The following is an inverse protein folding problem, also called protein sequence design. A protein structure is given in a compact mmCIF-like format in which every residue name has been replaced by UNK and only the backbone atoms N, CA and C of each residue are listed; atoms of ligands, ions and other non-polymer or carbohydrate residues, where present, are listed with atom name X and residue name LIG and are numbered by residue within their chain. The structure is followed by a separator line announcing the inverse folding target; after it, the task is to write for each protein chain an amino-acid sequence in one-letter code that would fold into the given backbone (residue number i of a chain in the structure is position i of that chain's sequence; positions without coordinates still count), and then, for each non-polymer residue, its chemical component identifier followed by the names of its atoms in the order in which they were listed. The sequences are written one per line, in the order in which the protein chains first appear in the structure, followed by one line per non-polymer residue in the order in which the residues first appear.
data_IF_809727356763
#
_entry.id   IF_809727356763
#
_cell.length_a   1.000
_cell.length_b   1.000
_cell.length_c   1.000
_cell.angle_alpha   90.00
_cell.angle_beta   90.00
_cell.angle_gamma   90.00
#
_symmetry.space_group_name_H-M   'P 1'
#
loop_
_entity.id
_entity.type
_entity.pdbx_description
1 polymer ?
#
# COMPACT_ATOMS: atom_id res chain seq x y z
N UNK A 1 5.59 -27.23 23.70
CA UNK A 1 6.53 -26.26 23.94
C UNK A 1 5.19 -25.01 23.70
N UNK A 2 4.68 -24.07 25.29
CA UNK A 2 3.98 -23.05 25.00
C UNK A 2 5.02 -22.12 24.35
N UNK A 3 4.07 -21.27 23.26
CA UNK A 3 4.22 -20.26 22.81
C UNK A 3 5.48 -19.16 23.50
N UNK A 4 5.94 -18.48 23.33
CA UNK A 4 6.70 -17.48 24.33
C UNK A 4 5.78 -16.08 24.86
N UNK A 5 4.87 -16.02 24.02
CA UNK A 5 3.81 -15.41 24.16
C UNK A 5 2.33 -14.92 24.98
N UNK A 6 2.30 -17.10 25.63
CA UNK A 6 0.86 -16.88 26.45
C UNK A 6 1.81 -17.34 27.85
N UNK A 7 2.88 -16.90 28.21
CA UNK A 7 3.30 -16.68 29.53
C UNK A 7 2.43 -15.50 30.40
N UNK A 8 2.52 -15.70 31.42
CA UNK A 8 1.66 -14.81 32.17
C UNK A 8 1.59 -12.92 32.21
N UNK A 9 2.99 -12.93 32.16
CA UNK A 9 3.27 -10.95 31.63
C UNK A 9 3.92 -10.83 30.18
N UNK A 10 3.30 -11.40 28.91
CA UNK A 10 3.81 -11.52 27.67
C UNK A 10 4.03 -10.21 27.20
N UNK A 11 4.91 -9.62 26.93
CA UNK A 11 5.25 -8.23 26.48
C UNK A 11 5.53 -8.80 24.98
N UNK A 12 4.73 -8.20 23.50
CA UNK A 12 5.19 -8.35 22.48
C UNK A 12 5.71 -7.31 21.55
N UNK A 13 7.03 -7.70 21.08
CA UNK A 13 7.73 -6.77 20.48
C UNK A 13 7.50 -6.74 19.12
N UNK A 14 7.28 -5.18 19.00
CA UNK A 14 6.94 -4.99 17.33
C UNK A 14 8.15 -3.71 16.85
N UNK A 15 8.42 -4.45 15.73
CA UNK A 15 9.88 -4.13 14.96
C UNK A 15 8.81 -2.87 14.41
N UNK A 16 9.54 -1.29 13.84
CA UNK A 16 9.53 -0.35 12.79
C UNK A 16 10.60 0.62 12.55
N UNK A 17 10.31 1.04 11.55
CA UNK A 17 11.51 1.97 11.16
C UNK A 17 11.29 3.29 12.32
N UNK A 18 12.45 3.88 12.17
CA UNK A 18 12.73 5.45 13.22
C UNK A 18 11.73 6.55 12.28
N UNK A 19 11.52 6.52 10.72
CA UNK A 19 10.46 7.77 10.49
C UNK A 19 9.21 7.70 11.09
N UNK A 20 9.16 9.61 11.27
CA UNK A 20 8.37 9.56 12.04
C UNK A 20 6.45 8.82 11.81
N UNK A 21 6.94 8.56 10.74
CA UNK A 21 5.29 8.43 9.94
C UNK A 21 5.34 6.75 10.65
N UNK A 22 6.50 6.23 10.28
CA UNK A 22 6.40 4.23 10.76
C UNK A 22 6.69 4.10 12.46
N UNK A 23 6.73 5.25 12.68
CA UNK A 23 6.23 5.19 14.58
C UNK A 23 4.90 5.27 14.81
N UNK A 24 4.10 6.63 13.98
CA UNK A 24 2.53 7.10 13.99
C UNK A 24 1.78 5.33 13.73
N UNK A 25 2.54 4.82 12.72
CA UNK A 25 1.97 3.43 11.93
C UNK A 25 2.09 2.60 12.82
N UNK A 26 3.52 2.31 13.61
CA UNK A 26 3.40 1.41 14.93
C UNK A 26 3.16 1.53 16.19
N UNK A 27 2.33 3.04 16.65
CA UNK A 27 1.85 3.38 17.49
C UNK A 27 0.05 2.76 17.40
N UNK A 28 -0.43 3.18 16.13
CA UNK A 28 -1.56 2.50 15.80
C UNK A 28 -1.98 1.23 16.05
N UNK A 29 -0.94 -0.06 15.10
CA UNK A 29 -0.85 -0.78 14.88
C UNK A 29 -0.57 -1.62 16.80
N UNK A 30 0.25 -0.76 17.58
CA UNK A 30 0.54 -1.31 19.01
C UNK A 30 -1.09 -0.97 19.63
N UNK A 31 -1.64 -0.15 19.52
CA UNK A 31 -2.88 0.32 20.06
C UNK A 31 -4.14 -0.87 19.72
N UNK A 32 -4.28 -1.04 18.73
CA UNK A 32 -5.14 -2.15 18.01
C UNK A 32 -4.98 -3.36 19.16
N UNK A 33 -3.73 -4.11 18.79
CA UNK A 33 -3.12 -5.25 19.40
C UNK A 33 -3.26 -5.30 20.94
N UNK A 34 -3.00 -3.72 21.76
CA UNK A 34 -3.35 -3.92 22.62
C UNK A 34 -5.30 -3.86 23.27
N UNK A 35 -5.68 -3.42 22.35
CA UNK A 35 -7.35 -3.14 22.68
C UNK A 35 -7.55 -4.75 22.59
N UNK A 36 -7.40 -5.43 21.66
CA UNK A 36 -7.89 -7.13 21.35
C UNK A 36 -7.91 -8.21 22.06
N UNK A 37 -8.53 -8.72 22.21
CA UNK A 37 -8.26 -9.93 23.25
C UNK A 37 -7.23 -10.81 22.79
N UNK A 38 -6.23 -11.36 24.05
CA UNK A 38 -6.27 -11.11 25.48
C UNK A 38 -5.59 -9.84 26.07
N UNK A 39 -5.75 -8.62 24.95
CA UNK A 39 -4.57 -7.56 25.72
C UNK A 39 -2.86 -8.28 25.93
N UNK A 40 -2.66 -7.63 25.18
CA UNK A 40 -0.96 -7.87 25.57
C UNK A 40 -0.31 -6.57 25.29
N UNK A 41 0.89 -6.54 25.95
CA UNK A 41 1.47 -5.38 26.48
C UNK A 41 2.63 -5.15 24.66
N UNK A 42 2.70 -4.37 23.94
CA UNK A 42 3.47 -3.99 22.85
C UNK A 42 4.93 -3.15 23.19
N UNK A 43 5.73 -3.66 23.40
CA UNK A 43 7.06 -3.09 22.88
C UNK A 43 7.69 -2.55 21.55
N UNK A 44 7.85 -1.24 21.51
CA UNK A 44 8.46 -0.72 19.63
C UNK A 44 9.93 -1.17 19.92
N UNK A 45 10.31 -2.02 18.66
CA UNK A 45 11.47 -2.12 18.57
C UNK A 45 11.77 -1.31 17.17
N UNK A 46 12.66 -0.07 17.44
CA UNK A 46 13.19 0.77 16.28
C UNK A 46 14.36 0.10 15.27
N UNK A 47 14.31 0.24 14.22
CA UNK A 47 15.22 -0.59 13.15
C UNK A 47 16.08 0.86 12.00
N UNK A 48 16.88 1.10 11.78
CA UNK A 48 17.40 1.46 10.93
C UNK A 48 17.36 1.05 9.75
N UNK A 49 17.11 1.33 8.36
CA UNK A 49 16.99 0.75 7.05
C UNK A 49 17.81 1.41 6.28
N UNK A 50 18.27 0.89 5.20
CA UNK A 50 19.14 1.95 4.27
C UNK A 50 18.44 3.01 3.58
N UNK A 51 16.90 2.43 3.35
CA UNK A 51 16.17 3.85 2.37
C UNK A 51 16.31 5.04 3.72
N UNK A 52 16.45 4.76 4.78
CA UNK A 52 16.25 5.94 5.71
C UNK A 52 17.79 6.99 6.07
N UNK A 53 19.17 5.74 6.28
CA UNK A 53 20.43 6.34 6.31
C UNK A 53 20.68 7.06 4.41
N UNK A 54 20.42 6.47 3.34
CA UNK A 54 20.77 6.92 1.69
C UNK A 54 19.90 7.67 1.11
N UNK A 55 19.54 8.61 1.91
CA UNK A 55 18.73 9.47 1.64
C UNK A 55 19.12 10.49 -0.18
N UNK A 56 20.67 10.25 -0.05
CA UNK A 56 21.22 10.67 -1.26
C UNK A 56 21.27 10.00 -2.58
N UNK A 57 20.97 8.55 -2.45
CA UNK A 57 20.97 7.61 -4.03
C UNK A 57 19.38 7.33 -4.12
N UNK A 58 19.04 7.44 -5.93
CA UNK A 58 17.79 6.74 -6.16
C UNK A 58 17.73 5.77 -5.51
N UNK A 59 16.26 4.86 -5.03
CA UNK A 59 15.82 3.90 -4.54
C UNK A 59 16.03 3.07 -5.44
N UNK A 60 16.08 3.33 -6.91
CA UNK A 60 16.30 1.72 -7.90
C UNK A 60 17.92 1.68 -7.46
N UNK A 61 19.02 2.91 -6.75
CA UNK A 61 20.57 2.35 -6.91
C UNK A 61 20.14 1.45 -5.22
N UNK A 62 19.77 1.34 -4.66
CA UNK A 62 19.96 0.51 -3.41
C UNK A 62 19.10 -0.21 -3.50
N UNK A 63 18.31 -0.83 -4.50
CA UNK A 63 18.35 -2.38 -4.35
C UNK A 63 16.66 -2.38 -5.10
N UNK A 64 15.64 -1.17 -5.52
CA UNK A 64 14.45 -1.51 -5.46
C UNK A 64 13.13 -1.95 -4.18
N UNK A 65 12.82 -3.17 -4.66
CA UNK A 65 11.71 -3.16 -4.05
C UNK A 65 12.37 -3.47 -2.47
N UNK A 66 11.50 -3.19 -1.40
CA UNK A 66 12.12 -3.67 -0.35
C UNK A 66 13.36 -3.02 0.60
N UNK A 67 13.84 -2.23 -0.03
CA UNK A 67 14.62 -1.33 0.94
C UNK A 67 14.15 -0.70 2.19
N UNK A 68 12.93 -0.55 2.28
CA UNK A 68 12.44 -0.49 3.30
C UNK A 68 11.91 -1.63 4.75
N UNK A 69 11.49 -2.55 3.91
CA UNK A 69 11.17 -3.57 5.25
C UNK A 69 12.45 -4.44 5.22
N UNK A 70 13.65 -4.67 4.27
CA UNK A 70 14.45 -5.62 4.51
C UNK A 70 14.78 -6.04 6.02
N UNK A 71 15.59 -5.00 6.27
CA UNK A 71 16.18 -4.43 8.10
C UNK A 71 14.87 -4.75 8.99
N UNK A 72 13.81 -4.33 9.41
CA UNK A 72 12.61 -4.83 9.83
C UNK A 72 12.23 -6.30 10.00
N UNK A 73 12.17 -7.19 8.75
CA UNK A 73 12.12 -8.27 8.35
C UNK A 73 13.02 -9.10 9.41
N UNK A 74 14.74 -8.57 9.17
CA UNK A 74 15.76 -9.23 9.89
C UNK A 74 15.48 -9.11 10.94
N UNK A 75 14.93 -8.09 11.43
CA UNK A 75 14.97 -7.82 13.06
C UNK A 75 14.32 -9.26 13.43
N UNK A 76 12.54 -9.47 12.60
CA UNK A 76 11.64 -10.72 13.14
C UNK A 76 12.55 -12.21 12.77
N UNK A 77 13.35 -11.88 11.60
CA UNK A 77 14.00 -13.83 11.42
C UNK A 77 14.87 -13.67 12.57
N UNK A 78 15.51 -12.48 13.29
CA UNK A 78 16.21 -12.53 14.32
C UNK A 78 15.97 -13.07 15.30
N UNK A 79 14.50 -12.96 15.68
CA UNK A 79 13.52 -13.31 17.25
C UNK A 79 14.21 -11.69 17.74
N UNK A 80 14.26 -10.62 17.42
CA UNK A 80 14.36 -9.81 18.01
C UNK A 80 13.19 -8.90 18.25
N UNK A 81 12.23 -9.24 17.31
CA UNK A 81 10.57 -9.03 17.51
C UNK A 81 10.12 -10.03 16.86
N UNK A 82 8.57 -9.79 17.57
CA UNK A 82 7.72 -10.97 16.91
C UNK A 82 6.82 -10.66 16.07
N UNK A 83 6.76 -9.08 15.79
CA UNK A 83 5.63 -8.66 14.82
C UNK A 83 6.71 -7.30 14.11
N UNK A 84 6.26 -6.87 12.64
CA UNK A 84 6.73 -6.36 12.22
C UNK A 84 6.04 -5.51 11.35
N UNK A 85 5.69 -3.87 11.63
CA UNK A 85 4.70 -3.19 10.62
C UNK A 85 5.27 -2.55 9.78
N UNK A 86 4.97 -2.44 8.69
CA UNK A 86 4.78 -1.84 7.02
C UNK A 86 3.75 -1.25 6.59
N UNK A 87 4.26 -0.11 6.13
CA UNK A 87 3.34 0.49 5.19
C UNK A 87 2.88 -1.04 3.94
N UNK A 88 2.05 -1.16 3.68
CA UNK A 88 1.91 -1.97 2.80
C UNK A 88 2.52 -2.21 0.86
N UNK A 89 2.22 -1.02 0.60
CA UNK A 89 3.15 -0.70 -0.29
C UNK A 89 4.94 -0.45 -0.25
N UNK A 90 5.17 -0.44 0.99
CA UNK A 90 6.54 -0.73 0.57
C UNK A 90 7.12 -2.21 0.90
N UNK A 91 6.29 -2.91 0.44
CA UNK A 91 6.41 -4.29 1.25
C UNK A 91 6.91 -4.88 -0.40
N UNK A 92 7.89 -6.24 -0.80
CA UNK A 92 8.13 -6.56 -2.20
C UNK A 92 6.73 -6.71 -2.21
N UNK A 93 5.99 -7.50 -3.68
CA UNK A 93 5.31 -7.89 -4.16
C UNK A 93 5.27 -9.57 -3.79
N UNK A 94 6.52 -10.15 -3.34
CA UNK A 94 6.90 -11.88 -2.88
C UNK A 94 7.24 -11.39 -1.32
N UNK A 95 6.42 -11.90 -0.40
CA UNK A 95 6.88 -12.07 0.84
C UNK A 95 7.98 -13.27 0.97
N UNK A 96 9.10 -12.62 1.53
CA UNK A 96 9.75 -13.71 2.39
C UNK A 96 9.50 -15.34 2.84
N UNK A 97 10.36 -16.19 2.51
CA UNK A 97 9.52 -17.70 2.83
C UNK A 97 9.31 -17.91 4.03
N UNK A 98 9.92 -17.64 5.44
CA UNK A 98 10.12 -17.51 6.68
C UNK A 98 8.99 -16.38 6.81
N UNK A 99 8.56 -15.80 6.28
CA UNK A 99 7.67 -14.42 7.16
C UNK A 99 6.34 -14.80 6.56
N UNK A 100 5.04 -13.98 6.92
CA UNK A 100 3.96 -14.13 5.90
C UNK A 100 3.18 -12.54 6.84
N UNK A 101 2.25 -11.94 5.68
CA UNK A 101 1.67 -11.29 6.76
C UNK A 101 0.15 -11.94 7.32
N UNK A 102 0.41 -11.27 8.80
CA UNK A 102 0.01 -12.07 9.47
C UNK A 102 -1.88 -11.13 10.05
N UNK A 103 -1.71 -10.26 9.28
CA UNK A 103 -2.99 -9.23 9.63
C UNK A 103 -2.88 -7.62 8.56
N UNK A 104 -3.65 -7.03 7.88
CA UNK A 104 -4.06 -6.10 7.17
C UNK A 104 -5.37 -5.20 7.93
N UNK A 105 -5.04 -4.31 9.04
CA UNK A 105 -6.28 -3.67 10.06
C UNK A 105 -6.76 -2.73 8.89
N UNK A 106 -7.94 -2.31 9.16
CA UNK A 106 -8.74 -1.31 8.67
C UNK A 106 -7.88 -0.22 7.99
N UNK A 107 -7.73 -0.25 6.84
CA UNK A 107 -7.28 0.68 5.44
C UNK A 107 -7.24 1.90 5.49
N UNK A 108 -6.33 2.78 5.97
CA UNK A 108 -6.73 4.51 5.79
C UNK A 108 -6.56 4.58 4.02
N UNK A 109 -7.34 5.45 3.92
CA UNK A 109 -7.73 6.60 2.27
C UNK A 109 -6.58 6.32 1.85
N UNK A 110 -6.62 5.60 0.30
CA UNK A 110 -5.69 5.12 -0.28
C UNK A 110 -5.12 6.31 -1.21
N UNK A 111 -5.80 7.44 -1.33
CA UNK A 111 -5.68 8.80 -2.43
C UNK A 111 -4.40 9.03 -1.92
N UNK A 112 -4.24 9.51 -3.44
CA UNK A 112 -2.82 10.68 -2.67
C UNK A 112 -3.55 12.66 -3.23
N UNK A 113 -2.90 12.95 -2.51
CA UNK A 113 -3.00 14.55 -2.25
C UNK A 113 -2.05 15.20 -2.95
N UNK A 114 -2.54 16.54 -3.60
CA UNK A 114 -1.99 17.61 -3.86
C UNK A 114 -1.81 18.83 -3.02
N UNK A 115 0.00 19.63 -2.79
CA UNK A 115 -0.36 20.19 -1.92
C UNK A 115 0.31 21.45 -2.00
N UNK A 116 0.09 22.89 -2.05
CA UNK A 116 0.07 23.73 -2.80
C UNK A 116 -0.59 24.56 -3.65
N UNK A 117 -1.41 23.48 -4.41
CA UNK A 117 -2.50 24.14 -5.10
C UNK A 117 -3.28 22.53 -5.63
N UNK A 118 -4.43 23.10 -6.36
CA UNK A 118 -5.56 21.76 -6.81
C UNK A 118 -5.01 21.82 -8.50
N UNK A 119 -5.33 20.53 -8.75
CA UNK A 119 -4.67 20.29 -10.23
C UNK A 119 -5.48 21.22 -11.23
N UNK A 120 -6.56 21.85 -10.95
CA UNK A 120 -7.00 22.96 -11.79
C UNK A 120 -6.67 24.33 -12.04
N UNK A 121 -5.84 24.63 -10.75
CA UNK A 121 -5.20 26.00 -10.43
C UNK A 121 -4.34 26.05 -11.20
N UNK A 122 -3.43 25.04 -11.33
CA UNK A 122 -1.61 24.73 -11.66
C UNK A 122 -1.72 25.51 -12.58
N UNK A 123 -0.66 26.15 -13.11
CA UNK A 123 -0.52 27.00 -13.71
C UNK A 123 -0.21 26.39 -15.65
N UNK A 124 0.07 26.62 -16.42
CA UNK A 124 0.25 26.07 -17.95
C UNK A 124 2.47 26.28 -17.33
N UNK A 125 2.03 24.83 -17.39
CA UNK A 125 3.79 24.29 -17.78
C UNK A 125 4.40 24.28 -15.79
N UNK A 126 3.38 24.22 -15.21
CA UNK A 126 3.60 24.44 -13.61
C UNK A 126 4.42 23.33 -13.28
N UNK A 127 5.19 23.31 -12.44
CA UNK A 127 6.08 22.92 -11.35
C UNK A 127 5.71 21.72 -10.82
N UNK A 128 5.04 20.64 -10.31
CA UNK A 128 5.16 19.46 -9.78
C UNK A 128 6.15 18.38 -9.65
N UNK A 129 6.28 18.76 -7.63
CA UNK A 129 7.24 17.95 -7.43
C UNK A 129 7.27 16.33 -6.67
N UNK A 130 7.31 15.39 -7.33
CA UNK A 130 7.11 13.95 -7.17
C UNK A 130 8.47 12.78 -7.63
N UNK A 131 8.73 11.82 -6.37
CA UNK A 131 9.36 10.97 -6.56
C UNK A 131 8.88 9.83 -7.20
N UNK A 132 7.69 9.65 -7.26
CA UNK A 132 7.33 8.22 -7.72
C UNK A 132 6.89 8.76 -9.76
N UNK A 133 7.38 7.82 -10.03
CA UNK A 133 6.86 7.69 -11.55
C UNK A 133 6.13 7.25 -12.04
N UNK A 134 4.98 6.15 -10.81
CA UNK A 134 3.34 6.56 -10.82
C UNK A 134 2.75 7.74 -11.17
N UNK A 135 2.77 8.49 -10.53
CA UNK A 135 2.21 9.75 -9.64
C UNK A 135 2.66 10.49 -11.41
N UNK A 136 3.48 10.68 -11.65
CA UNK A 136 4.47 11.45 -12.49
C UNK A 136 3.63 11.19 -14.07
N UNK A 137 3.49 9.89 -14.54
CA UNK A 137 2.95 9.16 -15.65
C UNK A 137 1.32 9.37 -15.78
N UNK A 138 0.46 9.52 -14.58
CA UNK A 138 -0.99 9.86 -14.37
C UNK A 138 -0.93 10.96 -14.56
N UNK A 139 -0.31 12.20 -14.11
CA UNK A 139 -0.22 13.41 -14.05
C UNK A 139 -0.20 14.09 -15.11
N UNK A 140 0.91 13.51 -16.09
CA UNK A 140 1.35 13.99 -17.76
C UNK A 140 0.27 13.42 -18.49
N UNK A 141 -0.39 12.65 -18.32
CA UNK A 141 -1.91 11.81 -19.11
C UNK A 141 -2.73 13.24 -18.72
N UNK A 142 -3.31 13.24 -17.72
CA UNK A 142 -4.01 14.62 -17.58
C UNK A 142 -3.55 15.47 -17.49
N UNK A 143 -2.62 16.14 -17.52
CA UNK A 143 -1.80 17.43 -18.24
C UNK A 143 -0.68 17.28 -18.42
N UNK A 144 -0.64 16.88 -19.85
CA UNK A 144 0.94 17.17 -20.32
C UNK A 144 1.96 18.31 -20.48
N UNK A 145 1.27 19.63 -20.05
CA UNK A 145 1.76 20.83 -19.98
C UNK A 145 2.69 20.77 -18.71
N UNK A 146 2.24 20.08 -17.93
CA UNK A 146 3.52 20.35 -16.79
C UNK A 146 4.62 19.66 -16.37
N UNK A 147 5.50 20.58 -16.06
CA UNK A 147 6.84 19.79 -15.65
C UNK A 147 6.85 19.04 -13.99
N UNK A 148 7.66 18.41 -14.54
CA UNK A 148 8.13 17.63 -12.89
C UNK A 148 9.47 18.00 -12.73
N UNK A 149 9.46 17.71 -10.86
CA UNK A 149 10.76 17.52 -10.28
C UNK A 149 11.21 16.42 -9.23
N UNK A 150 11.99 16.04 -9.18
CA UNK A 150 12.09 14.54 -7.98
C UNK A 150 11.89 15.54 -6.61
N UNK A 151 11.36 14.71 -5.51
CA UNK A 151 10.92 15.15 -4.59
C UNK A 151 11.18 13.93 -3.05
N UNK A 152 12.48 13.59 -2.73
CA UNK A 152 12.42 12.40 -1.47
C UNK A 152 12.91 13.08 -0.23
N UNK A 153 12.86 12.49 0.52
CA UNK A 153 12.88 13.00 2.45
C UNK A 153 11.46 12.22 3.13
N UNK A 154 11.36 12.69 4.13
CA UNK A 154 10.41 12.49 5.00
C UNK A 154 9.30 13.35 4.69
N UNK A 155 7.50 12.70 5.11
CA UNK A 155 6.57 13.84 4.84
C UNK A 155 7.00 15.25 5.20
N UNK A 156 7.71 15.37 6.12
CA UNK A 156 8.16 16.94 7.00
C UNK A 156 9.10 17.63 6.13
N UNK A 157 9.94 17.02 5.94
CA UNK A 157 11.11 17.17 4.72
C UNK A 157 10.66 17.70 3.01
N UNK A 158 9.30 17.26 2.59
CA UNK A 158 8.77 17.29 1.82
C UNK A 158 7.76 18.40 1.47
N UNK A 159 7.45 18.67 2.78
CA UNK A 159 5.92 19.47 2.96
C UNK A 159 7.00 21.22 3.18
N UNK A 160 7.94 20.75 3.92
CA UNK A 160 9.19 22.01 4.23
C UNK A 160 9.53 22.36 2.56
N UNK A 161 9.60 21.39 1.91
CA UNK A 161 9.88 22.31 0.22
C UNK A 161 9.08 22.31 -0.69
N UNK A 162 7.70 22.00 -0.08
CA UNK A 162 6.71 22.50 -0.95
C UNK A 162 6.45 23.65 -1.67
N UNK A 163 7.07 25.38 -0.79
CA UNK A 163 7.36 26.30 -1.52
C UNK A 163 7.72 26.54 -2.94
N UNK A 164 8.74 25.93 -2.78
CA UNK A 164 9.86 25.78 -4.23
C UNK A 164 8.86 25.57 -5.66
N UNK A 165 7.71 24.68 -5.35
CA UNK A 165 6.99 24.28 -6.25
C UNK A 165 5.66 24.47 -6.48
N UNK A 166 4.69 24.65 -7.73
CA UNK A 166 3.55 24.85 -7.57
C UNK A 166 2.60 23.72 -7.04
N UNK A 167 3.30 22.43 -6.85
CA UNK A 167 2.27 21.40 -6.14
C UNK A 167 3.35 20.74 -5.59
N UNK A 168 3.04 19.73 -4.45
CA UNK A 168 3.72 18.57 -4.35
C UNK A 168 2.72 17.62 -4.55
N UNK A 169 3.34 16.15 -4.46
CA UNK A 169 2.07 15.00 -4.47
C UNK A 169 2.72 13.70 -2.99
N UNK A 170 1.40 13.87 -1.97
CA UNK A 170 1.80 13.15 -1.36
C UNK A 170 0.78 11.85 -1.12
N UNK A 171 0.67 10.95 -0.35
CA UNK A 171 -0.42 9.91 -0.17
C UNK A 171 -1.26 10.46 1.16
N UNK A 172 -2.50 10.92 0.67
CA UNK A 172 -3.43 11.31 1.81
C UNK A 172 -3.20 10.37 3.16
N UNK A 173 -3.28 9.32 3.65
CA UNK A 173 -3.09 8.59 4.42
C UNK A 173 -1.51 8.41 5.12
N UNK A 174 -0.53 9.27 4.96
CA UNK A 174 0.05 9.93 5.86
C UNK A 174 0.35 11.43 6.47
N UNK A 175 -0.35 12.04 5.30
CA UNK A 175 -1.15 13.17 6.00
C UNK A 175 -1.71 12.93 7.38
N UNK A 176 -3.04 11.75 7.26
CA UNK A 176 -3.94 12.23 8.31
C UNK A 176 -3.11 11.33 9.53
N UNK A 177 -2.42 10.34 9.10
CA UNK A 177 -1.47 9.67 10.23
C UNK A 177 -0.88 10.34 11.22
N UNK A 178 -0.28 11.66 9.96
CA UNK A 178 0.30 12.83 11.01
C UNK A 178 0.07 13.52 11.49
N UNK A 179 -1.19 13.61 11.34
CA UNK A 179 -2.25 15.38 12.09
C UNK A 179 -1.99 16.51 10.71
N UNK A 180 -1.35 16.01 9.76
CA UNK A 180 -1.57 17.39 8.55
C UNK A 180 -2.52 17.41 7.45
N UNK A 181 -3.35 16.77 7.34
CA UNK A 181 -4.72 16.18 6.68
C UNK A 181 -4.49 17.79 5.84
N UNK A 182 -5.32 19.19 7.19
CA UNK A 182 -5.05 20.34 6.18
C UNK A 182 -4.36 20.97 5.63
N UNK A 183 -3.18 20.15 5.47
CA UNK A 183 -2.03 20.62 4.33
C UNK A 183 -2.92 20.42 2.45
N UNK A 184 -3.25 19.41 2.77
CA UNK A 184 -4.03 18.95 1.18
C UNK A 184 -4.47 20.08 0.63
N UNK A 185 -4.56 20.40 -0.50
CA UNK A 185 -5.06 21.36 -1.38
C UNK A 185 -6.66 20.61 -2.42
N UNK A 186 -6.12 19.83 -2.74
CA UNK A 186 -6.58 18.97 -3.52
C UNK A 186 -6.42 17.04 -2.89
N UNK A 187 -7.65 15.97 -2.71
CA UNK A 187 -7.29 15.17 -2.61
C UNK A 187 -7.94 14.12 -3.94
N UNK A 188 -7.01 13.87 -4.53
CA UNK A 188 -7.25 13.14 -6.12
C UNK A 188 -8.33 12.08 -6.03
N UNK A 189 -9.65 11.99 -7.12
CA UNK A 189 -10.43 11.02 -7.08
C UNK A 189 -9.49 10.03 -7.64
N UNK A 190 -9.37 8.44 -7.45
CA UNK A 190 -8.73 7.39 -8.07
C UNK A 190 -9.42 7.02 -9.65
N UNK A 191 -10.14 7.77 -9.75
CA UNK A 191 -10.41 7.98 -11.51
C UNK A 191 -9.96 9.23 -12.01
N UNK A 192 -9.10 9.97 -11.24
CA UNK A 192 -7.87 11.06 -11.88
C UNK A 192 -6.19 10.49 -11.74
N UNK A 193 -6.24 10.08 -10.65
CA UNK A 193 -4.86 9.31 -9.85
C UNK A 193 -5.27 8.18 -9.47
N UNK A 194 -5.16 6.55 -9.94
CA UNK A 194 -5.24 5.26 -9.06
C UNK A 194 -3.93 5.31 -8.47
N UNK A 195 -4.30 4.84 -7.08
CA UNK A 195 -3.39 4.88 -5.98
C UNK A 195 -2.19 3.48 -6.47
N UNK A 196 -1.27 3.52 -5.68
CA UNK A 196 -0.14 2.68 -5.68
C UNK A 196 -0.80 1.30 -4.85
N UNK A 197 -0.48 0.40 -5.32
CA UNK A 197 -0.90 -1.08 -4.58
C UNK A 197 -0.78 -0.86 -3.11
N UNK A 198 -1.16 -1.02 -2.32
CA UNK A 198 -1.11 -1.11 -1.10
C UNK A 198 -1.03 0.21 -0.16
N UNK A 199 -1.34 1.49 -1.00
CA UNK A 199 -1.24 2.47 -0.67
C UNK A 199 -2.41 2.84 0.94
N UNK A 200 -2.40 3.45 2.04
CA UNK A 200 -2.92 3.27 2.87
C UNK A 200 -3.52 2.44 3.71
N UNK A 201 -2.83 1.18 3.30
CA UNK A 201 -2.69 -0.12 4.06
C UNK A 201 -1.68 -0.14 5.01
N UNK A 202 -1.78 -0.65 5.91
CA UNK A 202 -0.92 -1.49 7.31
C UNK A 202 -0.76 -3.14 6.83
N UNK A 203 0.49 -3.06 6.85
CA UNK A 203 0.76 -5.21 6.65
C UNK A 203 1.33 -5.24 8.31
N UNK A 204 1.36 -5.97 8.88
CA UNK A 204 1.59 -6.75 10.01
C UNK A 204 2.16 -8.19 9.66
N UNK A 205 3.64 -8.56 9.38
CA UNK A 205 4.05 -9.34 9.63
C UNK A 205 5.11 -10.14 10.36
N UNK A 206 4.94 -11.18 10.63
CA UNK A 206 5.23 -12.67 11.55
C UNK A 206 6.02 -13.49 10.99
N UNK A 207 6.85 -14.19 11.91
CA UNK A 207 7.29 -15.38 11.15
C UNK A 207 5.82 -16.18 11.27
N UNK A 208 6.55 -16.96 9.84
CA UNK A 208 5.46 -17.93 9.22
C UNK A 208 5.02 -19.49 10.09
N UNK A 209 5.65 -19.60 11.26
CA UNK A 209 5.94 -20.84 11.80
C UNK A 209 5.42 -20.69 13.46
N UNK A 210 5.35 -18.91 13.81
CA UNK A 210 4.48 -18.43 14.64
C UNK A 210 3.30 -18.46 14.90
N UNK A 211 2.81 -19.71 15.14
CA UNK A 211 1.46 -20.02 15.24
C UNK A 211 0.56 -18.84 16.66
N UNK A 212 1.40 -18.40 17.64
CA UNK A 212 0.85 -17.54 18.47
C UNK A 212 0.64 -15.67 18.03
N UNK A 213 1.57 -15.49 17.27
CA UNK A 213 1.83 -14.49 17.08
C UNK A 213 0.59 -14.11 15.43
N UNK A 214 0.62 -15.14 14.94
CA UNK A 214 -0.84 -15.22 14.36
C UNK A 214 -2.16 -15.07 14.20
N UNK A 215 -2.21 -15.58 15.71
CA UNK A 215 -3.64 -15.91 16.57
C UNK A 215 -3.50 -13.94 16.75
N UNK A 216 -2.93 -13.80 17.77
CA UNK A 216 -3.03 -12.57 18.17
C UNK A 216 -3.00 -11.06 16.86
N UNK A 217 -2.27 -11.54 16.19
CA UNK A 217 -2.52 -10.51 14.89
C UNK A 217 -4.05 -10.65 14.37
N UNK A 218 -4.38 -11.92 14.26
CA UNK A 218 -5.29 -12.00 13.65
C UNK A 218 -7.03 -11.51 13.96
N UNK A 219 -6.56 -10.92 15.33
CA UNK A 219 -7.74 -10.03 16.15
C UNK A 219 -7.54 -8.49 16.05
N UNK A 220 -6.96 -8.17 14.90
CA UNK A 220 -7.01 -7.07 14.47
C UNK A 220 -7.08 -7.08 12.92
N UNK A 221 -7.36 -7.77 11.87
CA UNK A 221 -7.12 -8.21 10.90
C UNK A 221 -8.51 -7.58 10.00
N UNK A 222 -8.69 -6.83 9.60
CA UNK A 222 -9.52 -6.29 8.60
C UNK A 222 -10.10 -6.87 7.39
N UNK A 223 -10.81 -7.56 7.40
CA UNK A 223 -11.39 -8.82 6.21
C UNK A 223 -11.41 -7.66 4.60
N UNK A 224 -12.22 -7.00 4.52
CA UNK A 224 -11.98 -5.84 3.33
C UNK A 224 -11.05 -5.40 3.16
N UNK A 225 -10.66 -5.21 4.14
CA UNK A 225 -8.76 -4.34 3.74
C UNK A 225 -7.85 -5.62 3.05
N UNK A 226 -7.92 -6.60 3.99
CA UNK A 226 -6.82 -7.85 3.26
C UNK A 226 -6.72 -8.69 2.11
N UNK A 227 -8.66 -8.53 1.76
CA UNK A 227 -8.66 -9.45 0.76
C UNK A 227 -8.48 -8.08 -0.61
N UNK A 228 -8.52 -6.75 -0.47
CA UNK A 228 -8.25 -5.53 -1.10
C UNK A 228 -6.79 -5.52 -1.51
N UNK A 229 -6.08 -5.63 -0.66
CA UNK A 229 -4.46 -5.62 -0.16
C UNK A 229 -4.07 -6.91 -1.58
N UNK A 230 -4.75 -8.39 -0.68
CA UNK A 230 -4.30 -9.64 -1.85
C UNK A 230 -4.31 -9.38 -2.99
N UNK A 231 -5.69 -8.95 -3.53
CA UNK A 231 -5.80 -8.75 -5.02
C UNK A 231 -5.06 -7.59 -5.67
N UNK A 232 -4.41 -6.96 -5.09
CA UNK A 232 -3.88 -5.43 -5.19
C UNK A 232 -2.29 -6.08 -5.39
N UNK A 233 -1.52 -6.97 -4.67
CA UNK A 233 -0.51 -7.44 -4.53
C UNK A 233 -0.24 -8.70 -5.65
N UNK A 234 -1.48 -9.42 -5.65
CA UNK A 234 -1.29 -10.79 -7.21
C UNK A 234 -0.80 -9.54 -8.45
N UNK A 235 -1.84 -8.93 -8.61
CA UNK A 235 -2.02 -7.64 -9.40
C UNK A 235 -0.41 -7.56 -9.84
N UNK A 236 0.18 -6.89 -8.43
CA UNK A 236 1.65 -6.00 -8.85
C UNK A 236 2.68 -7.57 -9.35
N UNK A 237 2.34 -8.37 -8.38
CA UNK A 237 3.56 -9.73 -8.53
C UNK A 237 3.33 -10.65 -9.75
N UNK A 238 2.25 -10.42 -10.63
CA UNK A 238 1.82 -10.72 -12.36
C UNK A 238 2.54 -10.35 -12.46
N UNK A 239 2.40 -8.48 -13.13
CA UNK A 239 3.25 -7.69 -13.96
C UNK A 239 4.70 -7.70 -13.27
N UNK A 240 5.12 -8.17 -12.35
CA UNK A 240 6.75 -8.27 -12.42
C UNK A 240 6.99 -6.71 -11.72
N UNK A 241 6.16 -6.13 -11.56
CA UNK A 241 6.38 -4.36 -10.69
C UNK A 241 7.11 -4.30 -10.19
N UNK A 242 8.12 -3.43 -10.19
CA UNK A 242 9.07 -2.94 -9.24
C UNK A 242 8.38 -1.72 -9.50
N UNK A 243 8.75 -0.85 -8.04
CA UNK A 243 8.51 0.82 -7.92
C UNK A 243 9.04 1.71 -9.08
N UNK A 244 9.93 1.42 -9.67
CA UNK A 244 10.25 2.18 -10.98
C UNK A 244 9.70 2.12 -12.24
N UNK A 245 8.61 1.37 -11.62
CA UNK A 245 7.62 1.05 -12.89
C UNK A 245 6.36 1.80 -12.94
N UNK A 246 5.76 2.46 -13.50
CA UNK A 246 4.54 3.52 -13.51
C UNK A 246 3.12 2.53 -13.36
N UNK A 247 3.17 1.60 -12.18
CA UNK A 247 1.91 0.77 -12.62
C UNK A 247 0.86 1.40 -10.90
N UNK A 248 -0.15 1.02 -11.41
CA UNK A 248 -1.17 1.62 -10.44
C UNK A 248 -2.12 0.43 -9.86
N UNK A 249 -2.84 -0.06 -8.85
CA UNK A 249 -4.04 -0.83 -8.18
C UNK A 249 -4.45 -0.48 -7.37
N UNK A 250 -5.89 -0.69 -7.44
CA UNK A 250 -6.75 -0.42 -6.34
C UNK A 250 -7.78 -0.99 -6.48
N UNK A 251 -7.87 -1.73 -5.04
CA UNK A 251 -8.89 -2.83 -5.27
C UNK A 251 -9.57 -2.20 -3.53
N UNK A 252 -11.38 -2.34 -3.92
CA UNK A 252 -12.57 -2.57 -2.90
C UNK A 252 -13.14 -3.72 -2.59
N UNK A 253 -14.03 -3.61 -1.14
CA UNK A 253 -14.15 -4.48 -1.26
C UNK A 253 -16.23 -3.86 -0.72
N UNK A 254 -16.91 -4.24 -1.09
CA UNK A 254 -17.98 -3.88 -0.47
C UNK A 254 -19.28 -5.30 -0.47
N UNK A 255 -19.78 -4.88 0.69
CA UNK A 255 -21.07 -5.96 0.77
C UNK A 255 -22.35 -5.28 -0.04
N UNK A 256 -22.79 -6.00 -0.76
CA UNK A 256 -23.59 -5.79 -1.75
C UNK A 256 -25.06 -6.49 -1.44
N UNK A 257 -26.14 -6.19 -1.79
CA UNK A 257 -27.42 -6.77 -1.83
C UNK A 257 -27.79 -7.91 -3.17
N UNK A 258 -28.54 -8.58 -3.31
CA UNK A 258 -28.93 -9.62 -4.40
C UNK A 258 -29.15 -9.17 -6.22
N UNK A 259 -29.02 -7.59 -5.70
CA UNK A 259 -29.23 -7.04 -6.93
C UNK A 259 -27.42 -5.89 -6.85
N UNK A 260 -26.94 -6.46 -6.82
CA UNK A 260 -26.04 -5.79 -6.97
C UNK A 260 -25.41 -4.46 -6.57
N UNK A 261 -26.53 -3.84 -5.73
CA UNK A 261 -26.49 -2.42 -4.93
C UNK A 261 -25.81 -2.67 -3.37
N UNK A 262 -25.40 -1.61 -2.75
CA UNK A 262 -25.01 -1.52 -1.51
C UNK A 262 -25.60 -2.12 -0.52
N UNK A 263 -25.19 -2.35 0.33
CA UNK A 263 -26.11 -2.97 1.81
C UNK A 263 -27.10 -2.18 2.84
N UNK A 264 -28.22 -2.24 2.37
CA UNK A 264 -29.05 -1.09 2.79
C UNK A 264 -30.79 -1.58 2.49
N UNK A 265 -30.81 -1.91 1.30
CA UNK A 265 -32.13 -1.84 0.66
C UNK A 265 -33.13 -3.40 1.34
N UNK A 266 -33.56 -3.71 1.33
CA UNK A 266 -34.87 -4.11 1.94
C UNK A 266 -35.36 -5.54 1.38
N UNK A 267 -34.48 -6.28 0.61
CA UNK A 267 -34.11 -7.87 -0.37
C UNK A 267 -33.19 -8.85 0.31
N UNK A 268 -33.70 -9.48 0.87
CA UNK A 268 -32.64 -10.00 2.33
C UNK A 268 -31.80 -11.10 2.08
N UNK A 269 -30.77 -10.78 0.67
CA UNK A 269 -29.62 -11.76 0.30
C UNK A 269 -28.59 -10.85 0.36
N UNK A 270 -27.43 -10.77 1.29
CA UNK A 270 -26.24 -10.41 1.13
C UNK A 270 -25.16 -10.70 0.50
N UNK A 271 -24.08 -10.43 -0.67
CA UNK A 271 -22.96 -10.98 -1.07
C UNK A 271 -22.13 -9.90 -0.77
N UNK A 272 -21.11 -10.28 -1.37
CA UNK A 272 -20.05 -9.15 -1.25
C UNK A 272 -19.16 -9.16 -2.65
N UNK A 273 -18.83 -8.01 -3.01
CA UNK A 273 -18.34 -7.78 -3.98
C UNK A 273 -17.12 -7.09 -3.86
N UNK A 274 -16.18 -8.03 -5.01
CA UNK A 274 -14.16 -7.26 -4.83
C UNK A 274 -14.22 -6.72 -6.04
N UNK A 275 -13.99 -5.73 -6.41
CA UNK A 275 -13.70 -4.95 -7.42
C UNK A 275 -12.33 -4.16 -7.63
N UNK A 276 -11.24 -4.71 -8.34
CA UNK A 276 -9.75 -4.12 -8.81
C UNK A 276 -9.54 -3.28 -10.49
N UNK A 277 -9.04 -2.31 -9.78
CA UNK A 277 -8.48 -1.94 -10.86
C UNK A 277 -7.33 -1.63 -11.12
N UNK A 278 -6.73 -1.74 -12.07
CA UNK A 278 -4.78 -1.67 -12.61
C UNK A 278 -5.29 -0.77 -13.64
N UNK A 279 -3.81 0.00 -13.65
CA UNK A 279 -3.19 0.69 -14.45
C UNK A 279 -1.70 -0.02 -14.74
N UNK A 280 -1.12 0.09 -16.36
CA UNK A 280 -0.22 0.32 -16.30
C UNK A 280 0.22 1.40 -17.64
N UNK A 281 1.32 2.43 -17.54
CA UNK A 281 1.48 3.63 -18.13
C UNK A 281 3.40 3.62 -18.81
N UNK A 282 3.06 4.47 -19.81
CA UNK A 282 4.76 4.54 -20.12
C UNK A 282 5.11 5.49 -19.23
N UNK A 283 6.63 5.51 -18.95
CA UNK A 283 7.14 6.60 -17.68
C UNK A 283 6.97 8.59 -18.32
N UNK A 284 7.05 8.52 -19.41
CA UNK A 284 6.70 10.25 -19.94
C UNK A 284 4.84 10.22 -19.83
N UNK A 285 4.13 9.08 -19.64
CA UNK A 285 2.43 9.78 -19.23
C UNK A 285 1.79 9.26 -20.98
N UNK A 286 2.56 9.62 -21.77
CA UNK A 286 2.30 9.43 -23.60
C UNK A 286 1.35 8.09 -24.00
N UNK A 287 1.22 6.96 -23.08
CA UNK A 287 0.39 5.81 -22.99
C UNK A 287 -0.03 5.35 -21.48
N UNK A 288 -1.27 5.36 -21.92
CA UNK A 288 -2.21 4.80 -20.15
C UNK A 288 -3.07 3.31 -20.49
N UNK A 289 -2.33 2.37 -20.01
CA UNK A 289 -3.53 1.33 -19.99
C UNK A 289 -4.27 1.16 -18.57
N UNK A 290 -5.24 1.11 -18.68
CA UNK A 290 -6.38 1.48 -17.39
C UNK A 290 -7.58 0.10 -17.51
N UNK A 291 -7.73 -0.65 -16.46
CA UNK A 291 -8.65 -1.66 -16.65
C UNK A 291 -9.44 -2.07 -15.13
N UNK A 292 -10.21 -2.52 -15.11
CA UNK A 292 -11.53 -3.16 -13.86
C UNK A 292 -11.65 -4.12 -14.42
N UNK A 293 -11.40 -5.49 -13.39
CA UNK A 293 -12.36 -6.32 -12.92
C UNK A 293 -13.38 -6.59 -11.67
N UNK A 294 -14.19 -7.13 -11.50
CA UNK A 294 -15.12 -7.28 -10.47
C UNK A 294 -15.28 -8.91 -10.21
N UNK A 295 -15.55 -9.38 -9.18
CA UNK A 295 -16.53 -10.35 -9.04
C UNK A 295 -17.12 -10.66 -7.62
N UNK A 296 -18.70 -10.87 -7.49
CA UNK A 296 -19.58 -11.31 -6.34
C UNK A 296 -19.58 -12.81 -6.45
N UNK A 297 -19.93 -12.54 -4.91
CA UNK A 297 -20.16 -14.49 -4.53
C UNK A 297 -20.93 -13.54 -3.24
N UNK A 298 -21.39 -15.53 -2.82
CA UNK A 298 -22.00 -14.92 -1.47
C UNK A 298 -21.01 -14.81 -0.46
N UNK A 299 -21.30 -14.50 1.27
CA UNK A 299 -20.47 -14.13 1.80
C UNK A 299 -19.58 -15.42 2.53
N UNK A 300 -18.54 -16.01 2.02
CA UNK A 300 -17.68 -17.35 2.37
C UNK A 300 -18.00 -17.86 3.41
N UNK A 301 -17.54 -19.06 4.09
CA UNK A 301 -17.17 -19.43 5.36
C UNK A 301 -16.41 -18.88 5.79
N UNK A 302 -15.20 -19.03 4.98
CA UNK A 302 -13.63 -18.35 5.27
C UNK A 302 -13.07 -16.96 4.42
N UNK A 303 -12.29 -16.52 5.35
CA UNK A 303 -11.64 -15.33 4.93
C UNK A 303 -10.42 -15.91 3.95
N UNK A 304 -9.71 -17.25 3.92
CA UNK A 304 -8.66 -17.96 3.10
C UNK A 304 -9.69 -17.92 1.62
N UNK A 305 -10.67 -18.11 1.37
CA UNK A 305 -11.68 -18.54 0.34
C UNK A 305 -11.84 -17.39 -0.54
N UNK A 306 -11.94 -16.06 0.47
CA UNK A 306 -11.95 -14.66 -0.38
C UNK A 306 -10.45 -14.35 -0.80
N UNK A 307 -9.58 -14.59 0.12
CA UNK A 307 -7.80 -14.28 -0.28
C UNK A 307 -7.69 -14.90 -1.81
N UNK A 308 -7.78 -16.51 -1.66
CA UNK A 308 -7.82 -16.91 -2.97
C UNK A 308 -8.37 -16.36 -3.99
N UNK A 309 -9.92 -16.14 -4.05
CA UNK A 309 -10.64 -15.54 -5.28
C UNK A 309 -9.50 -14.02 -5.84
N UNK A 310 -9.26 -12.97 -4.46
CA UNK A 310 -8.66 -12.35 -4.88
C UNK A 310 -7.46 -12.28 -5.84
N UNK A 311 -6.49 -13.30 -5.13
CA UNK A 311 -5.26 -13.23 -5.62
C UNK A 311 -5.55 -13.96 -7.60
N UNK A 312 -6.26 -15.02 -7.77
CA UNK A 312 -7.30 -14.85 -9.41
C UNK A 312 -7.19 -13.55 -9.92
N UNK A 313 -8.21 -12.63 -9.37
CA UNK A 313 -8.72 -11.87 -9.70
C UNK A 313 -7.48 -10.93 -9.93
N UNK A 314 -6.45 -10.80 -9.37
CA UNK A 314 -5.12 -9.87 -9.58
C UNK A 314 -4.68 -10.33 -10.59
N UNK A 315 -4.12 -12.11 -10.69
CA UNK A 315 -3.64 -12.31 -11.71
C UNK A 315 -4.07 -12.19 -13.02
N UNK A 316 -5.12 -12.39 -12.97
CA UNK A 316 -6.29 -12.72 -14.37
C UNK A 316 -6.45 -10.98 -14.68
N UNK A 317 -6.70 -9.60 -14.26
CA UNK A 317 -6.32 -8.42 -14.31
C UNK A 317 -5.40 -8.12 -14.75
N UNK A 318 -3.74 -8.55 -14.28
CA UNK A 318 -2.21 -8.59 -14.98
C UNK A 318 -2.21 -8.93 -16.00
N UNK A 319 -2.62 -10.45 -16.18
CA UNK A 319 -2.28 -10.50 -17.70
C UNK A 319 -3.06 -9.94 -18.55
N UNK A 320 -4.55 -9.95 -18.40
CA UNK A 320 -5.06 -9.14 -19.80
C UNK A 320 -4.81 -7.43 -19.91
N UNK A 321 -4.13 -6.88 -18.69
CA UNK A 321 -3.40 -6.02 -19.47
C UNK A 321 -1.94 -5.94 -19.89
N UNK A 322 -1.33 -7.11 -19.52
CA UNK A 322 -0.04 -7.48 -20.30
C UNK A 322 0.03 -7.75 -21.33
N UNK A 323 -0.84 -9.04 -21.79
CA UNK A 323 -1.13 -9.77 -22.91
C UNK A 323 -2.05 -9.25 -23.73
N UNK A 324 -3.06 -9.05 -23.72
CA UNK A 324 -4.18 -8.70 -24.35
C UNK A 324 -3.88 -7.48 -24.93
N UNK A 325 -3.60 -5.93 -24.14
CA UNK A 325 -3.91 -4.53 -24.37
C UNK A 325 -1.91 -4.04 -24.61
N UNK A 326 -0.82 -4.94 -24.69
CA UNK A 326 0.24 -4.57 -25.14
C UNK A 326 1.19 -4.04 -23.66
N UNK A 327 0.81 -4.27 -22.76
CA UNK A 327 1.41 -3.52 -21.83
C UNK A 327 2.97 -4.27 -21.48
N UNK A 328 3.41 -5.36 -22.12
CA UNK A 328 4.54 -5.99 -22.13
C UNK A 328 5.32 -4.95 -22.81
N UNK A 329 5.08 -4.48 -23.58
CA UNK A 329 6.19 -3.27 -24.84
C UNK A 329 6.13 -2.10 -23.89
N UNK A 330 5.26 -1.53 -23.03
CA UNK A 330 5.75 -0.72 -21.53
C UNK A 330 6.22 -0.60 -20.71
N UNK A 331 6.33 -2.20 -20.13
CA UNK A 331 7.42 -3.12 -19.14
C UNK A 331 8.41 -3.00 -19.41
N UNK A 332 9.05 -3.45 -21.25
CA UNK A 332 10.46 -3.31 -21.79
C UNK A 332 10.68 -2.95 -21.95
N UNK A 333 10.85 -1.37 -21.77
CA UNK A 333 11.13 -0.38 -22.30
C UNK A 333 12.21 0.58 -20.91
N UNK A 334 11.86 0.15 -19.73
CA UNK A 334 12.66 0.42 -18.47
C UNK A 334 14.00 0.11 -18.34
N UNK A 335 14.36 -0.80 -19.00
CA UNK A 335 15.91 -1.43 -19.02
C UNK A 335 16.55 -0.62 -19.99
N UNK A 336 16.53 -0.07 -20.91
CA UNK A 336 16.85 0.66 -22.24
C UNK A 336 17.01 2.15 -22.24
N UNK A 337 17.46 2.43 -20.83
CA UNK A 337 17.48 4.07 -20.23
C UNK A 337 19.05 3.77 -19.58
#
# INVERSE_FOLDING_TARGET
MVPAIMRDEAVARLATRKSPLALKQAEEVAAHLQAAPPGIEIELVTVDTQGDIRTDLPLSALGGQGVFAKEVQVALLQGRADFAVHSAKDLPAVTPERTCIAAVPLRADPRDALVGSRLDDLPPGGLVATGSVRRRAQLAWLRPDLCFADLRGSIGTRLAKAAHFDAVVIAFAALVRLGLENCADEVLAPSMMLPQVGQGALAIECRSDDAAARVLAGGIDHMPSRVSVEAERAFLREIGGTCDLPVAGNATMDIVNESGNPAGSKDGRSGMSLALEGLVASPDGRIMLRKAAAVEQPIPASVDAWVLLARTLGEELARSLIDENGGNALLGTADAG
#
